data_IF_530448853868
#
_entry.id   IF_530448853868
#
_cell.length_a   1.000
_cell.length_b   1.000
_cell.length_c   1.000
_cell.angle_alpha   90.00
_cell.angle_beta   90.00
_cell.angle_gamma   90.00
#
_symmetry.space_group_name_H-M   'P 1'
#
loop_
_entity.id
_entity.type
_entity.pdbx_description
1 polymer ?
#
# COMPACT_ATOMS: atom_id res chain seq x y z
N UNK A 1 22.54 -12.78 19.06
CA UNK A 1 20.64 -12.00 19.32
C UNK A 1 19.68 -12.30 18.37
N UNK A 2 18.90 -13.50 18.01
CA UNK A 2 18.05 -13.45 16.66
C UNK A 2 17.27 -12.35 16.10
N UNK A 3 17.81 -11.74 14.72
CA UNK A 3 16.95 -10.78 13.95
C UNK A 3 15.76 -11.46 13.57
N UNK A 4 15.12 -10.82 14.23
CA UNK A 4 13.32 -11.29 13.76
C UNK A 4 12.98 -11.07 12.58
N UNK A 5 13.28 -11.39 11.56
CA UNK A 5 12.79 -10.83 10.28
C UNK A 5 11.40 -11.31 10.29
N UNK A 6 10.64 -9.95 10.29
CA UNK A 6 9.20 -9.67 10.31
C UNK A 6 8.90 -10.55 9.12
N UNK A 7 8.06 -11.78 8.97
CA UNK A 7 8.45 -12.44 7.65
C UNK A 7 7.58 -11.17 6.74
N UNK A 8 8.25 -11.37 5.74
CA UNK A 8 7.72 -10.42 4.16
C UNK A 8 5.99 -10.93 4.22
N UNK A 9 5.14 -9.93 3.69
CA UNK A 9 3.95 -10.19 3.63
C UNK A 9 3.55 -10.76 2.43
N UNK A 10 4.56 -11.01 1.80
CA UNK A 10 4.44 -11.91 0.01
C UNK A 10 4.72 -13.54 0.75
N UNK A 11 6.00 -13.70 1.50
CA UNK A 11 6.62 -15.04 1.73
C UNK A 11 5.27 -15.76 2.87
N UNK A 12 4.89 -15.23 3.61
CA UNK A 12 3.81 -15.50 4.38
C UNK A 12 2.36 -15.91 4.07
N UNK A 13 1.78 -14.67 2.44
CA UNK A 13 0.81 -15.07 2.05
C UNK A 13 0.90 -16.25 0.69
N UNK A 14 2.08 -16.61 0.45
CA UNK A 14 2.06 -17.80 -0.52
C UNK A 14 2.13 -19.02 -0.06
N UNK A 15 2.89 -18.87 1.17
CA UNK A 15 2.97 -20.02 2.41
C UNK A 15 1.18 -20.19 3.23
N UNK A 16 1.09 -19.22 3.24
CA UNK A 16 -0.55 -19.61 3.91
C UNK A 16 -1.90 -19.81 2.48
N UNK A 17 -1.17 -20.02 1.65
CA UNK A 17 -2.38 -19.58 0.22
C UNK A 17 -2.95 -21.02 0.18
N UNK A 18 -2.23 -22.28 0.05
CA UNK A 18 -2.61 -23.63 -0.08
C UNK A 18 -4.14 -23.39 1.03
N UNK A 19 -3.85 -23.45 2.36
CA UNK A 19 -4.90 -23.76 3.05
C UNK A 19 -5.83 -22.54 3.57
N UNK A 20 -5.83 -21.68 2.40
CA UNK A 20 -6.68 -20.11 2.98
C UNK A 20 -7.21 -19.79 1.58
N UNK A 21 -8.22 -20.34 1.42
CA UNK A 21 -9.18 -19.97 -0.17
C UNK A 21 -9.19 -18.16 -0.80
N UNK A 22 -9.17 -17.42 0.72
CA UNK A 22 -9.32 -16.32 0.66
C UNK A 22 -8.18 -15.67 -0.21
N UNK A 23 -6.95 -15.62 0.36
CA UNK A 23 -5.36 -15.37 -0.19
C UNK A 23 -5.17 -16.24 -1.12
N UNK A 24 -5.54 -17.76 -1.38
CA UNK A 24 -5.10 -18.15 -3.06
C UNK A 24 -5.84 -17.78 -4.21
N UNK A 25 -7.37 -17.21 -3.90
CA UNK A 25 -8.04 -16.47 -4.78
C UNK A 25 -7.95 -15.03 -5.14
N UNK A 26 -7.51 -14.71 -4.42
CA UNK A 26 -6.66 -12.83 -4.01
C UNK A 26 -5.45 -12.80 -5.06
N UNK A 27 -4.58 -13.62 -4.60
CA UNK A 27 -3.48 -13.87 -5.27
C UNK A 27 -3.25 -14.30 -6.57
N UNK A 28 -4.15 -15.33 -6.81
CA UNK A 28 -4.72 -15.53 -8.69
C UNK A 28 -5.46 -14.59 -8.99
N UNK A 29 -6.34 -14.23 -8.65
CA UNK A 29 -6.81 -12.59 -9.55
C UNK A 29 -6.05 -11.60 -9.61
N UNK A 30 -5.18 -11.17 -8.84
CA UNK A 30 -4.63 -10.29 -9.18
C UNK A 30 -3.05 -10.76 -9.94
N UNK A 31 -2.97 -12.23 -10.20
CA UNK A 31 -1.90 -12.32 -10.77
C UNK A 31 -1.93 -12.85 -12.11
N UNK A 32 -3.55 -13.37 -12.60
CA UNK A 32 -4.18 -13.47 -14.12
C UNK A 32 -4.20 -11.86 -14.34
N UNK A 33 -4.94 -11.26 -13.72
CA UNK A 33 -5.01 -9.77 -14.19
C UNK A 33 -3.59 -8.76 -14.23
N UNK A 34 -2.86 -9.20 -14.03
CA UNK A 34 -1.25 -8.78 -13.95
C UNK A 34 -0.80 -9.18 -15.49
N UNK A 35 -0.67 -10.30 -15.46
CA UNK A 35 -0.48 -11.24 -16.84
C UNK A 35 -1.08 -11.20 -17.83
N UNK A 36 -2.76 -10.58 -18.29
CA UNK A 36 -3.21 -10.91 -19.36
C UNK A 36 -2.76 -8.87 -19.54
N UNK A 37 -1.88 -8.11 -19.15
CA UNK A 37 -1.36 -7.08 -19.46
C UNK A 37 -0.54 -7.18 -20.29
N UNK A 38 0.46 -7.97 -20.32
CA UNK A 38 1.96 -8.40 -20.80
C UNK A 38 1.95 -9.09 -21.26
N UNK A 39 0.81 -9.62 -21.98
CA UNK A 39 0.59 -11.14 -22.87
C UNK A 39 0.50 -10.04 -24.42
N UNK A 40 1.27 -10.37 -25.58
CA UNK A 40 1.33 -10.20 -26.73
C UNK A 40 -0.03 -10.77 -27.42
N UNK A 41 -0.26 -12.19 -26.95
CA UNK A 41 -1.63 -12.43 -27.74
C UNK A 41 -2.43 -12.49 -26.75
N UNK A 42 -3.97 -11.75 -27.83
CA UNK A 42 -5.20 -11.20 -27.50
C UNK A 42 -6.51 -12.40 -26.73
N UNK A 43 -6.05 -13.30 -27.16
CA UNK A 43 -7.17 -14.05 -27.17
C UNK A 43 -6.56 -14.68 -25.62
N UNK A 44 -5.50 -15.47 -25.51
CA UNK A 44 -4.33 -15.41 -24.09
C UNK A 44 -4.49 -14.60 -23.42
N UNK A 45 -4.57 -13.19 -23.11
CA UNK A 45 -4.53 -12.27 -22.69
C UNK A 45 -5.96 -12.20 -21.83
N UNK A 46 -7.16 -12.45 -23.28
CA UNK A 46 -8.38 -12.34 -22.75
C UNK A 46 -8.75 -13.48 -21.84
N UNK A 47 -8.36 -14.39 -22.31
CA UNK A 47 -8.41 -15.73 -21.21
C UNK A 47 -8.12 -15.23 -19.59
N UNK A 48 -7.30 -14.84 -19.60
CA UNK A 48 -6.51 -14.96 -17.93
C UNK A 48 -7.16 -13.39 -17.46
N UNK A 49 -7.83 -12.48 -18.21
CA UNK A 49 -8.68 -11.14 -18.06
C UNK A 49 -10.00 -12.08 -17.51
N UNK A 50 -10.36 -12.70 -17.82
CA UNK A 50 -11.53 -14.20 -17.72
C UNK A 50 -11.34 -14.63 -16.30
N UNK A 51 -10.12 -15.50 -16.24
CA UNK A 51 -9.44 -15.66 -15.08
C UNK A 51 -9.16 -14.94 -13.93
N UNK A 52 -8.84 -14.08 -14.11
CA UNK A 52 -9.09 -12.91 -13.21
C UNK A 52 -9.77 -12.26 -12.25
N UNK A 53 -11.58 -12.27 -13.09
CA UNK A 53 -12.91 -11.75 -12.77
C UNK A 53 -13.40 -13.08 -11.55
N UNK A 54 -13.21 -14.56 -12.75
CA UNK A 54 -13.58 -15.58 -12.01
C UNK A 54 -12.96 -15.62 -10.45
N UNK A 55 -11.53 -15.35 -10.38
CA UNK A 55 -11.06 -15.70 -8.98
C UNK A 55 -11.16 -14.65 -8.08
N UNK A 56 -11.73 -13.38 -8.50
CA UNK A 56 -12.36 -11.84 -7.95
C UNK A 56 -13.22 -12.58 -7.17
N UNK A 57 -14.93 -13.15 -7.95
CA UNK A 57 -16.16 -13.46 -7.82
C UNK A 57 -15.77 -14.12 -6.84
N UNK A 58 -15.05 -15.29 -7.07
CA UNK A 58 -15.02 -16.39 -5.39
C UNK A 58 -14.21 -15.90 -3.97
N UNK A 59 -13.53 -14.74 -4.29
CA UNK A 59 -12.98 -13.49 -3.00
C UNK A 59 -13.93 -13.19 -2.33
N UNK A 60 -15.12 -12.32 -3.56
CA UNK A 60 -16.29 -11.60 -3.42
C UNK A 60 -17.25 -12.83 -2.16
N UNK A 61 -16.88 -13.58 -2.74
CA UNK A 61 -18.38 -14.88 -1.72
C UNK A 61 -18.08 -14.79 -0.84
N UNK A 62 -16.21 -15.10 -0.53
CA UNK A 62 -15.98 -15.45 0.37
C UNK A 62 -15.78 -14.32 1.65
N UNK A 63 -15.82 -13.46 1.30
CA UNK A 63 -15.23 -11.77 1.67
C UNK A 63 -17.22 -11.56 2.45
N UNK A 64 -17.72 -11.88 2.22
CA UNK A 64 -19.37 -11.50 2.09
C UNK A 64 -19.72 -12.08 3.42
N UNK A 65 -19.59 -13.47 3.05
CA UNK A 65 -19.62 -14.72 4.50
C UNK A 65 -19.05 -13.97 5.33
N UNK A 66 -17.93 -13.79 5.43
CA UNK A 66 -17.05 -13.26 6.84
C UNK A 66 -17.61 -11.84 7.32
N UNK A 67 -18.13 -11.22 6.71
CA UNK A 67 -18.79 -9.62 7.21
C UNK A 67 -19.91 -10.12 7.89
N UNK A 68 -20.13 -10.91 8.56
CA UNK A 68 -21.00 -10.99 9.33
C UNK A 68 -20.32 -11.61 11.15
N UNK A 69 -18.99 -11.77 10.71
CA UNK A 69 -18.63 -12.54 11.91
C UNK A 69 -17.30 -11.75 12.35
N UNK A 70 -16.90 -11.28 13.47
CA UNK A 70 -16.16 -10.74 14.37
C UNK A 70 -14.84 -11.28 14.22
N UNK A 71 -14.71 -12.41 14.42
CA UNK A 71 -13.36 -13.67 14.56
C UNK A 71 -13.26 -13.41 13.04
N UNK A 72 -13.75 -14.17 12.02
CA UNK A 72 -13.87 -14.01 10.86
C UNK A 72 -12.69 -12.63 10.07
N UNK A 73 -13.36 -11.43 10.27
CA UNK A 73 -12.87 -10.56 10.05
C UNK A 73 -11.52 -10.31 10.52
N UNK A 74 -11.37 -10.44 11.50
CA UNK A 74 -9.95 -9.83 12.45
C UNK A 74 -8.67 -11.36 12.27
N UNK A 75 -8.68 -12.06 11.67
CA UNK A 75 -7.72 -13.05 11.54
C UNK A 75 -6.91 -12.87 10.36
N UNK A 76 -6.86 -11.80 10.03
CA UNK A 76 -5.62 -11.45 9.15
C UNK A 76 -5.62 -11.82 7.56
N UNK A 77 -6.27 -12.81 7.80
CA UNK A 77 -6.09 -13.37 6.23
C UNK A 77 -7.40 -12.51 5.16
N UNK A 78 -8.26 -11.95 6.11
CA UNK A 78 -9.45 -10.98 5.61
C UNK A 78 -8.95 -9.86 5.25
N UNK A 79 -7.97 -8.96 5.88
CA UNK A 79 -7.21 -8.05 5.85
C UNK A 79 -5.91 -8.09 4.29
N UNK A 80 -5.71 -9.20 4.55
CA UNK A 80 -5.10 -9.58 3.22
C UNK A 80 -5.51 -9.55 1.86
N UNK A 81 -6.13 -10.38 1.75
CA UNK A 81 -7.09 -10.37 1.22
C UNK A 81 -7.40 -9.31 0.49
N UNK A 82 -8.30 -8.26 1.83
CA UNK A 82 -8.71 -6.93 0.99
C UNK A 82 -7.80 -6.17 0.31
N UNK A 83 -6.30 -6.08 1.07
CA UNK A 83 -5.14 -5.05 0.32
C UNK A 83 -4.58 -6.05 -0.63
N UNK A 84 -4.65 -7.22 -1.26
CA UNK A 84 -4.52 -7.97 -2.84
C UNK A 84 -5.72 -7.63 -3.37
N UNK A 85 -6.68 -7.37 -2.87
CA UNK A 85 -8.10 -7.58 -3.52
C UNK A 85 -8.13 -5.98 -4.19
N UNK A 86 -7.63 -4.99 -3.43
CA UNK A 86 -7.29 -3.33 -3.78
C UNK A 86 -6.82 -3.02 -4.97
N UNK A 87 -5.44 -3.96 -5.07
CA UNK A 87 -4.34 -3.83 -5.97
C UNK A 87 -4.83 -4.20 -7.05
N UNK A 88 -5.87 -4.97 -7.77
CA UNK A 88 -6.54 -6.04 -8.42
C UNK A 88 -7.50 -4.60 -8.97
N UNK A 89 -8.15 -3.91 -8.47
CA UNK A 89 -8.88 -2.75 -8.23
C UNK A 89 -8.06 -2.07 -9.10
N UNK A 90 -6.66 -1.59 -8.70
CA UNK A 90 -6.33 -0.08 -9.63
C UNK A 90 -5.61 -1.10 -10.86
N UNK A 91 -5.64 -2.02 -10.66
CA UNK A 91 -4.94 -3.05 -12.04
C UNK A 91 -6.01 -3.01 -12.98
N UNK A 92 -7.64 -2.39 -12.62
CA UNK A 92 -8.58 -2.66 -13.72
C UNK A 92 -9.07 -0.88 -13.63
N UNK A 93 -8.93 -0.54 -13.22
CA UNK A 93 -9.76 0.95 -13.16
C UNK A 93 -9.43 1.62 -14.29
N UNK A 94 -8.86 1.39 -15.40
CA UNK A 94 -8.73 1.78 -16.92
C UNK A 94 -9.40 1.02 -17.34
N UNK A 95 -9.94 -0.22 -17.00
CA UNK A 95 -11.48 -0.83 -17.76
C UNK A 95 -12.89 -0.65 -17.78
N UNK A 96 -12.63 0.07 -16.13
CA UNK A 96 -13.79 -0.45 -15.43
C UNK A 96 -14.25 1.39 -15.58
N UNK A 97 -13.34 2.13 -15.96
CA UNK A 97 -13.34 4.03 -16.48
C UNK A 97 -13.31 4.23 -14.70
N UNK A 98 -13.53 3.81 -13.58
CA UNK A 98 -13.49 4.35 -12.26
C UNK A 98 -12.57 3.36 -11.62
N UNK A 99 -12.41 4.41 -10.15
CA UNK A 99 -11.77 3.00 -8.84
C UNK A 99 -12.38 3.41 -7.51
N UNK A 100 -13.10 2.52 -7.24
CA UNK A 100 -14.60 2.50 -6.21
C UNK A 100 -13.61 2.48 -4.93
N UNK A 101 -12.54 1.67 -4.98
CA UNK A 101 -11.90 1.28 -3.66
C UNK A 101 -12.73 0.85 -3.01
N UNK A 102 -13.69 -0.28 -3.26
CA UNK A 102 -14.43 -1.14 -2.19
C UNK A 102 -13.68 -2.49 -1.14
N UNK A 103 -12.96 -2.77 -1.92
CA UNK A 103 -11.83 -3.56 -1.12
C UNK A 103 -10.81 -2.95 0.14
N UNK A 104 -10.49 -1.20 -0.20
CA UNK A 104 -10.18 -0.57 0.80
C UNK A 104 -11.16 -0.30 2.00
N UNK A 105 -12.33 -0.15 1.60
CA UNK A 105 -13.71 0.07 2.92
C UNK A 105 -13.48 -1.58 3.34
N UNK A 106 -13.33 -2.29 2.86
CA UNK A 106 -13.21 -3.80 3.34
C UNK A 106 -11.94 -3.88 4.46
N UNK A 107 -11.16 -3.34 3.86
CA UNK A 107 -9.74 -3.21 4.74
C UNK A 107 -9.84 -2.34 5.88
N UNK A 108 -10.84 -1.01 5.63
CA UNK A 108 -11.64 -0.52 7.52
C UNK A 108 -11.93 -1.07 7.92
N UNK A 109 -13.01 -1.82 7.63
CA UNK A 109 -14.04 -2.50 8.41
C UNK A 109 -13.04 -3.81 9.19
N UNK A 110 -12.10 -4.53 8.60
CA UNK A 110 -11.15 -4.89 9.67
C UNK A 110 -10.33 -4.22 10.58
N UNK A 111 -9.46 -3.35 10.29
CA UNK A 111 -8.90 -2.32 11.17
C UNK A 111 -9.77 -1.70 11.79
N UNK A 112 -10.99 -1.13 11.85
CA UNK A 112 -11.78 -0.33 12.64
C UNK A 112 -12.38 -1.65 13.81
N UNK A 113 -12.80 -3.05 13.70
CA UNK A 113 -13.17 -4.23 14.23
C UNK A 113 -11.75 -4.69 15.13
N UNK A 114 -10.80 -4.53 14.63
CA UNK A 114 -9.55 -4.81 15.47
C UNK A 114 -9.35 -3.90 16.31
N UNK A 115 -9.39 -2.63 16.07
CA UNK A 115 -9.37 -2.02 17.21
C UNK A 115 -10.50 -1.71 17.96
N UNK A 116 -11.62 -2.09 18.08
CA UNK A 116 -12.91 -2.28 18.92
C UNK A 116 -12.28 -3.23 19.90
N UNK A 117 -12.11 -4.57 19.36
CA UNK A 117 -11.64 -5.59 20.17
C UNK A 117 -10.05 -5.64 20.76
N UNK A 118 -9.64 -4.22 20.49
CA UNK A 118 -8.51 -4.12 21.25
C UNK A 118 -7.16 -5.27 20.78
N UNK A 119 -7.69 -6.17 19.72
CA UNK A 119 -6.50 -7.26 19.25
C UNK A 119 -4.86 -6.74 19.02
N UNK A 120 -4.38 -7.16 19.08
CA UNK A 120 -2.39 -6.65 18.96
C UNK A 120 -2.12 -6.92 17.43
N UNK A 121 -1.78 -6.07 17.03
CA UNK A 121 -1.20 -6.40 15.49
C UNK A 121 0.37 -6.48 15.49
N UNK A 122 0.06 -8.07 15.20
CA UNK A 122 1.41 -8.86 15.02
C UNK A 122 1.49 -10.01 14.09
N UNK A 123 2.92 -10.54 13.44
CA UNK A 123 3.53 -11.34 12.39
C UNK A 123 2.19 -10.98 11.24
N UNK A 124 1.86 -12.01 10.90
CA UNK A 124 1.07 -11.78 9.63
C UNK A 124 0.01 -10.71 8.99
N UNK A 125 -0.88 -10.24 10.14
CA UNK A 125 -2.20 -9.23 10.09
C UNK A 125 -1.76 -8.06 10.54
N UNK A 126 -0.05 -8.01 10.78
CA UNK A 126 0.53 -6.72 11.09
C UNK A 126 1.38 -5.96 10.14
N UNK A 127 1.78 -7.13 8.94
CA UNK A 127 2.16 -6.81 7.82
C UNK A 127 1.03 -6.44 6.83
N UNK A 128 -0.05 -7.03 6.76
CA UNK A 128 -1.41 -6.65 6.20
C UNK A 128 -1.70 -5.26 6.72
N UNK A 129 -1.19 -4.91 7.42
CA UNK A 129 -1.82 -3.27 8.27
C UNK A 129 -0.72 -2.68 7.64
N UNK A 130 0.24 -2.63 7.39
CA UNK A 130 1.31 -1.87 6.82
C UNK A 130 1.21 -1.12 5.56
N UNK A 131 0.66 -2.43 4.29
CA UNK A 131 0.01 -2.07 2.92
C UNK A 131 -0.94 -1.30 3.07
N UNK A 132 -2.18 -1.67 4.05
CA UNK A 132 -3.47 -1.36 4.16
C UNK A 132 -3.24 0.28 4.49
N UNK A 133 -2.49 0.71 5.51
CA UNK A 133 -2.08 2.39 5.64
C UNK A 133 -1.50 2.56 4.72
N UNK A 134 -0.71 2.58 3.77
CA UNK A 134 -0.09 2.86 2.43
C UNK A 134 -1.08 3.17 1.43
N UNK A 135 -2.35 2.12 1.11
CA UNK A 135 -3.12 2.22 0.53
C UNK A 135 -3.93 3.24 0.29
N UNK A 136 -4.30 3.47 2.09
CA UNK A 136 -5.43 4.34 2.98
C UNK A 136 -4.55 6.21 2.21
N UNK A 137 -3.20 6.16 2.92
CA UNK A 137 -2.90 7.60 2.49
C UNK A 137 -2.78 7.77 1.20
N UNK A 138 -2.49 6.72 0.41
CA UNK A 138 -2.39 6.83 -0.86
C UNK A 138 -3.86 7.62 -1.31
N UNK A 139 -4.78 6.84 -1.39
CA UNK A 139 -6.87 7.19 -1.49
C UNK A 139 -6.81 7.88 -1.31
N UNK A 140 -6.12 8.47 0.07
CA UNK A 140 -6.48 10.21 0.85
C UNK A 140 -6.44 11.00 0.14
N UNK A 141 -4.95 10.99 -0.06
CA UNK A 141 -4.48 12.14 -1.09
C UNK A 141 -4.93 12.49 -2.34
N UNK A 142 -5.55 11.35 -3.08
CA UNK A 142 -6.23 11.46 -4.15
C UNK A 142 -7.41 11.88 -4.75
N UNK A 143 -8.13 11.85 -2.82
CA UNK A 143 -9.50 12.01 -2.70
C UNK A 143 -9.58 13.15 -1.91
N UNK A 144 -8.21 13.82 -1.66
CA UNK A 144 -7.74 15.38 -1.06
C UNK A 144 -9.14 15.43 0.47
N UNK A 145 -8.91 14.05 1.20
CA UNK A 145 -9.58 13.45 2.90
C UNK A 145 -8.27 13.92 3.38
N UNK A 146 -8.84 13.08 4.83
CA UNK A 146 -7.90 12.72 5.94
C UNK A 146 -7.72 11.12 5.59
N UNK A 147 -7.04 10.40 5.84
CA UNK A 147 -6.75 9.41 5.91
C UNK A 147 -7.86 8.54 7.28
N UNK A 148 -8.61 7.46 6.72
CA UNK A 148 -9.55 6.92 7.54
C UNK A 148 -8.88 5.93 9.04
N UNK A 149 -7.70 5.55 8.80
CA UNK A 149 -6.86 4.42 9.29
C UNK A 149 -6.00 5.27 10.29
N UNK A 150 -6.60 5.31 11.70
CA UNK A 150 -5.75 6.50 12.43
C UNK A 150 -4.05 5.41 12.71
N UNK A 151 -3.57 6.25 12.59
CA UNK A 151 -2.11 5.54 12.46
C UNK A 151 -1.40 6.26 14.27
N UNK A 152 -2.10 6.93 14.10
CA UNK A 152 -1.53 7.70 15.78
C UNK A 152 -2.11 6.30 16.95
N UNK A 153 -2.89 5.22 16.33
CA UNK A 153 -3.37 4.14 17.13
C UNK A 153 -2.28 2.89 17.40
N UNK A 154 -1.19 3.18 16.72
CA UNK A 154 -0.54 1.74 16.17
C UNK A 154 0.60 2.14 17.02
N UNK A 155 1.19 2.97 18.45
CA UNK A 155 1.67 2.90 18.94
C UNK A 155 3.18 3.02 18.46
N UNK A 156 3.75 3.19 17.33
CA UNK A 156 4.96 3.45 16.39
C UNK A 156 5.66 4.41 16.46
N UNK A 157 7.14 3.97 16.86
CA UNK A 157 7.62 4.66 17.51
C UNK A 157 8.37 6.11 16.72
N UNK A 158 8.13 7.39 17.34
CA UNK A 158 8.19 8.52 16.65
C UNK A 158 9.37 9.22 16.27
N UNK A 159 10.39 8.47 17.58
CA UNK A 159 11.65 9.06 17.54
C UNK A 159 12.70 9.43 16.41
N UNK A 160 13.40 10.11 16.44
CA UNK A 160 14.56 10.10 15.88
C UNK A 160 16.04 8.96 15.67
N UNK A 161 15.86 7.98 16.89
CA UNK A 161 16.70 7.23 17.24
C UNK A 161 17.14 6.44 16.47
N UNK A 162 18.74 6.29 15.91
CA UNK A 162 18.98 5.31 15.07
C UNK A 162 18.20 3.51 15.51
N UNK A 163 17.59 2.80 14.84
CA UNK A 163 16.89 1.92 14.55
C UNK A 163 16.87 0.50 12.70
N UNK A 164 16.35 -0.43 12.70
CA UNK A 164 16.36 -0.70 12.08
C UNK A 164 15.90 -0.14 11.03
N UNK A 165 15.54 -0.87 9.57
CA UNK A 165 15.10 0.42 7.79
C UNK A 165 13.78 -0.19 7.88
N UNK A 166 13.05 -0.94 8.72
CA UNK A 166 11.70 -1.15 8.55
C UNK A 166 11.13 -0.17 9.35
N UNK A 167 11.41 0.07 10.76
CA UNK A 167 11.24 1.08 11.76
C UNK A 167 11.21 2.69 11.00
N UNK A 168 12.50 3.00 10.41
CA UNK A 168 12.90 4.06 9.77
C UNK A 168 11.57 4.35 8.48
N UNK A 169 11.27 3.29 7.45
CA UNK A 169 9.83 2.95 6.79
C UNK A 169 8.62 3.57 7.71
N UNK A 170 8.42 3.03 8.91
CA UNK A 170 7.29 3.02 9.65
C UNK A 170 7.04 4.58 9.98
N UNK A 171 8.34 5.37 10.31
CA UNK A 171 8.53 6.23 10.67
C UNK A 171 8.03 7.43 9.98
N UNK A 172 8.59 7.25 8.54
CA UNK A 172 8.17 8.36 7.47
C UNK A 172 6.36 8.20 6.82
N UNK A 173 5.98 7.09 6.96
CA UNK A 173 4.66 6.67 6.68
C UNK A 173 3.56 7.30 7.75
N UNK A 174 4.58 6.97 8.74
CA UNK A 174 3.42 8.42 9.72
C UNK A 174 3.49 9.24 9.54
N UNK A 175 4.44 10.41 8.93
CA UNK A 175 4.81 11.76 8.86
C UNK A 175 4.29 11.83 7.62
N UNK A 176 3.89 11.36 6.52
CA UNK A 176 3.53 11.00 5.37
C UNK A 176 1.93 11.20 6.03
N UNK A 177 1.26 10.19 6.58
CA UNK A 177 -0.26 10.61 7.30
C UNK A 177 -0.74 11.88 8.09
N UNK A 178 0.13 11.92 8.88
CA UNK A 178 0.41 13.59 9.55
C UNK A 178 0.17 14.91 8.55
N UNK A 179 1.28 14.68 7.61
CA UNK A 179 0.81 15.32 6.72
C UNK A 179 -0.35 15.49 5.33
N UNK A 180 -0.67 14.61 5.13
CA UNK A 180 -2.49 14.59 4.77
C UNK A 180 -3.16 14.64 5.47
N UNK A 181 -3.19 14.44 6.69
CA UNK A 181 -3.98 15.26 7.95
C UNK A 181 -4.14 16.63 7.94
N UNK A 182 -3.13 16.84 8.08
CA UNK A 182 -2.48 18.62 8.12
C UNK A 182 -3.03 19.16 6.86
N UNK A 183 -3.37 18.85 5.61
CA UNK A 183 -3.80 19.37 4.39
C UNK A 183 -4.93 19.51 4.13
N UNK A 184 -5.61 18.07 4.24
CA UNK A 184 -7.22 18.21 4.08
C UNK A 184 -8.13 17.95 5.34
N UNK A 185 -7.50 18.26 7.03
CA UNK A 185 -8.16 18.18 7.80
C UNK A 185 -9.10 19.54 7.94
N UNK A 186 -10.35 19.63 7.80
CA UNK A 186 -11.42 20.39 8.28
C UNK A 186 -11.33 21.81 9.32
N UNK A 187 -10.24 21.53 10.44
CA UNK A 187 -9.89 21.89 11.33
C UNK A 187 -8.96 22.59 10.68
N UNK A 188 -8.70 24.27 11.21
CA UNK A 188 -7.94 25.32 10.68
C UNK A 188 -6.61 24.99 11.15
N UNK A 189 -5.67 24.39 10.07
CA UNK A 189 -3.78 23.98 10.06
C UNK A 189 -3.51 25.19 10.19
N UNK A 190 -2.57 25.10 11.40
CA UNK A 190 -1.92 26.24 12.25
C UNK A 190 -0.60 26.21 11.81
N UNK A 191 -0.38 27.57 11.29
CA UNK A 191 1.42 27.82 10.47
C UNK A 191 3.01 26.99 11.42
N UNK A 192 2.10 26.87 13.00
CA UNK A 192 3.14 26.29 14.03
C UNK A 192 3.13 24.97 13.57
N UNK A 193 1.71 23.87 13.17
CA UNK A 193 1.95 22.69 12.68
C UNK A 193 2.68 22.14 11.36
N UNK A 194 2.41 23.35 10.78
CA UNK A 194 3.18 23.22 9.04
C UNK A 194 4.66 23.26 9.52
N UNK A 195 5.34 24.33 10.26
CA UNK A 195 6.69 24.00 10.86
C UNK A 195 7.23 23.16 11.44
N UNK A 196 6.77 22.17 12.69
CA UNK A 196 6.39 21.10 13.33
C UNK A 196 6.97 20.08 12.56
N UNK A 197 5.72 19.82 11.34
CA UNK A 197 5.92 18.77 10.31
C UNK A 197 6.89 18.82 9.71
N UNK A 198 7.43 20.10 9.02
CA UNK A 198 8.95 20.10 7.66
C UNK A 198 9.87 20.04 9.22
N UNK A 199 10.09 20.58 10.37
CA UNK A 199 11.43 20.38 11.19
C UNK A 199 11.55 18.71 11.42
N UNK A 200 10.47 17.88 11.67
CA UNK A 200 10.52 16.30 11.19
C UNK A 200 10.99 15.54 10.45
N UNK A 201 10.42 16.13 9.34
CA UNK A 201 10.79 15.48 7.71
C UNK A 201 12.50 15.76 7.56
N UNK A 202 12.87 16.89 8.02
CA UNK A 202 13.80 17.22 8.12
C UNK A 202 15.01 16.90 9.03
N UNK A 203 14.87 16.10 10.03
CA UNK A 203 15.26 15.48 11.07
C UNK A 203 15.34 14.06 10.14
N UNK A 204 14.03 13.42 9.88
CA UNK A 204 14.01 12.15 9.60
C UNK A 204 15.00 11.94 8.17
N UNK A 205 14.74 12.89 7.45
CA UNK A 205 16.23 12.91 5.96
C UNK A 205 17.45 12.98 6.44
N UNK A 206 18.11 13.67 7.60
CA UNK A 206 19.24 14.00 8.33
C UNK A 206 19.68 12.46 8.74
N UNK A 207 18.38 11.78 9.19
CA UNK A 207 19.10 10.44 10.14
C UNK A 207 19.20 9.19 9.68
N UNK A 208 18.14 9.37 8.53
CA UNK A 208 17.98 7.93 7.82
C UNK A 208 19.35 7.05 7.52
N UNK A 209 18.56 5.70 7.29
CA UNK A 209 19.86 5.14 7.15
C UNK A 209 20.63 5.22 5.51
N UNK A 210 21.66 5.08 5.13
CA UNK A 210 22.08 5.23 3.77
C UNK A 210 21.40 3.98 2.61
N UNK A 211 20.80 3.67 3.02
CA UNK A 211 19.79 2.18 2.03
C UNK A 211 18.64 3.41 2.00
N UNK A 212 18.37 4.25 2.38
CA UNK A 212 17.26 4.81 1.92
C UNK A 212 18.03 6.04 0.93
N UNK A 213 19.22 6.55 0.87
CA UNK A 213 19.44 7.15 -0.45
C UNK A 213 19.77 6.75 -1.97
N UNK A 214 19.51 7.13 -2.68
CA UNK A 214 19.47 6.92 -4.27
C UNK A 214 20.66 6.56 -4.72
N UNK A 215 20.87 5.31 -5.29
CA UNK A 215 22.01 5.07 -6.06
C UNK A 215 22.49 5.37 -7.39
N UNK A 216 21.29 6.23 -8.20
CA UNK A 216 21.48 7.03 -9.08
C UNK A 216 20.55 7.92 -8.67
N UNK A 217 20.60 9.51 -9.02
CA UNK A 217 20.05 10.46 -9.23
C UNK A 217 20.32 11.32 -10.08
N UNK A 218 19.45 11.98 -10.73
CA UNK A 218 19.41 12.58 -12.17
C UNK A 218 18.48 13.68 -12.14
N UNK A 219 18.70 14.86 -11.90
CA UNK A 219 17.91 16.36 -11.93
C UNK A 219 17.06 16.21 -13.19
N UNK A 220 15.48 17.10 -13.12
CA UNK A 220 15.08 17.06 -14.33
C UNK A 220 15.73 18.24 -15.47
N UNK A 221 15.70 17.78 -16.64
CA UNK A 221 15.84 18.77 -17.67
C UNK A 221 15.19 18.71 -19.03
N UNK A 222 14.39 19.54 -19.35
CA UNK A 222 13.67 19.81 -20.38
C UNK A 222 14.35 19.84 -21.62
N UNK A 223 15.22 20.66 -21.49
CA UNK A 223 15.69 20.94 -22.71
C UNK A 223 16.17 19.63 -23.61
N UNK A 224 16.08 18.27 -22.57
CA UNK A 224 16.69 17.43 -22.99
C UNK A 224 15.49 16.13 -23.27
N UNK A 225 14.74 16.50 -22.95
CA UNK A 225 12.95 15.70 -22.95
C UNK A 225 12.93 15.01 -21.50
N UNK A 226 13.95 15.83 -20.66
CA UNK A 226 13.47 15.31 -19.11
C UNK A 226 12.92 16.21 -18.29
N UNK A 227 10.95 15.58 -18.34
CA UNK A 227 10.20 16.76 -17.27
C UNK A 227 9.93 16.10 -16.23
N UNK A 228 11.08 15.10 -15.60
CA UNK A 228 11.30 15.07 -14.22
C UNK A 228 12.27 14.70 -14.09
N UNK A 229 12.70 14.50 -12.65
CA UNK A 229 13.76 13.81 -11.76
C UNK A 229 14.20 12.71 -12.18
N UNK A 230 15.03 11.20 -12.58
CA UNK A 230 15.14 10.16 -12.56
C UNK A 230 15.98 9.97 -11.03
N UNK A 231 15.44 9.16 -10.48
CA UNK A 231 15.50 8.53 -9.02
C UNK A 231 15.65 7.00 -9.19
N UNK A 232 16.55 6.48 -9.09
CA UNK A 232 17.17 5.05 -8.86
C UNK A 232 17.30 4.80 -7.08
N UNK A 233 16.49 3.18 -6.66
CA UNK A 233 16.83 3.16 -5.50
C UNK A 233 17.21 1.46 -5.49
N UNK A 234 18.12 0.89 -4.75
CA UNK A 234 17.78 -0.33 -4.85
C UNK A 234 16.48 -1.00 -3.67
N UNK A 235 16.18 -1.88 -4.61
CA UNK A 235 15.43 -2.94 -3.97
C UNK A 235 15.94 -4.06 -3.15
N UNK A 236 15.69 -4.52 -1.91
CA UNK A 236 15.71 -5.33 -1.07
C UNK A 236 15.74 -7.31 -2.20
N UNK A 237 15.36 -7.12 -3.44
CA UNK A 237 15.13 -8.08 -4.18
C UNK A 237 16.37 -8.42 -5.41
N UNK A 238 17.08 -7.27 -5.41
CA UNK A 238 18.06 -7.29 -6.21
C UNK A 238 17.70 -7.29 -7.83
N UNK A 239 16.57 -6.22 -8.32
CA UNK A 239 16.00 -5.64 -9.03
C UNK A 239 15.86 -3.86 -9.49
N UNK A 240 17.46 -3.14 -10.09
CA UNK A 240 16.72 -2.14 -10.25
C UNK A 240 15.36 -1.70 -10.48
N UNK A 241 14.67 -0.60 -10.09
CA UNK A 241 13.27 0.19 -10.64
C UNK A 241 14.11 0.94 -10.82
N UNK A 242 14.03 1.77 -12.19
CA UNK A 242 13.82 3.38 -12.48
C UNK A 242 12.53 3.94 -12.06
N UNK A 243 11.89 5.07 -11.04
CA UNK A 243 10.75 5.32 -11.10
C UNK A 243 10.89 6.29 -11.83
N UNK A 244 10.51 6.75 -13.13
CA UNK A 244 9.85 8.06 -13.55
C UNK A 244 8.73 8.73 -13.08
N UNK A 245 8.22 9.36 -12.78
CA UNK A 245 6.72 9.90 -12.52
C UNK A 245 6.86 10.47 -14.26
N UNK A 246 6.08 9.52 -15.07
CA UNK A 246 5.34 9.92 -15.82
C UNK A 246 4.18 10.23 -16.21
N UNK A 247 3.98 11.72 -15.97
CA UNK A 247 2.86 12.40 -16.35
C UNK A 247 1.99 11.97 -17.78
N UNK A 248 1.43 10.90 -17.86
CA UNK A 248 0.42 10.77 -18.95
C UNK A 248 -0.55 12.01 -18.37
N UNK A 249 -0.36 12.70 -18.84
CA UNK A 249 -1.52 13.65 -19.33
C UNK A 249 -1.07 14.85 -20.71
N UNK A 250 -1.08 14.24 -22.08
CA UNK A 250 -0.49 15.42 -22.92
C UNK A 250 -1.10 15.06 -24.47
N UNK A 251 -1.61 13.77 -24.76
CA UNK A 251 -1.86 13.03 -26.09
C UNK A 251 -3.13 12.57 -25.96
N UNK A 252 -4.23 13.85 -25.55
CA UNK A 252 -5.58 14.00 -26.20
C UNK A 252 -6.07 15.51 -26.59
N UNK A 253 -4.99 15.71 -27.61
CA UNK A 253 -5.51 16.79 -28.56
C UNK A 253 -5.60 15.71 -30.38
#
# INVERSE_FOLDING_TARGET
>A
MGKNINPDFTNEALRRAPRCPLLLYSLLAVSSSHKSRFLDDPDIAQDYARYGEEYHEKCISLLLHMLNDSESITDGAFLSCSAILRWYEELSAHIHGRDDARHLLGGYASVAESFRQDLPWEGFRRAALWIHLRQDIFNAVINQRVPRTGVNRLGIDRSSSPTDETTWAKRVLCLEAEVVEYCFSHEGSSIQQYISLEAHLEDWDRQKPQTFMPVFYQERDPSQGRSFPIVSMLLDSGQQTSWACTSGMSDYM
#
